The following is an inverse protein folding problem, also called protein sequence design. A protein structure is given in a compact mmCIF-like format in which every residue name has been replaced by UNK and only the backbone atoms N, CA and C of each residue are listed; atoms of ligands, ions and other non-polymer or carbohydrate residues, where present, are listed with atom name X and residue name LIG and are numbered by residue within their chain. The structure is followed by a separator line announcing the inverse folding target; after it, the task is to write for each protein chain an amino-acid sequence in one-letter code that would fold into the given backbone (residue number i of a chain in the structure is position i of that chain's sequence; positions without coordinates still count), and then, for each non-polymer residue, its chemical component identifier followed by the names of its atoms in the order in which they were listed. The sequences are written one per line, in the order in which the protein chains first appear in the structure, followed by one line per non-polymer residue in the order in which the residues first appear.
data_IF_152362125073
#
_entry.id   IF_152362125073
#
_cell.length_a   1.000
_cell.length_b   1.000
_cell.length_c   1.000
_cell.angle_alpha   90.00
_cell.angle_beta   90.00
_cell.angle_gamma   90.00
#
_symmetry.space_group_name_H-M   'P 1'
#
loop_
_entity.id
_entity.type
_entity.pdbx_description
1 polymer ?
#
# COMPACT_ATOMS: atom_id res chain seq x y z
N UNK A 1 -13.77 11.48 -4.20
CA UNK A 1 -13.81 11.89 -3.18
C UNK A 1 -12.33 12.69 -3.45
N UNK A 2 -12.09 13.33 -1.92
CA UNK A 2 -10.10 13.81 -1.95
C UNK A 2 -9.42 12.22 -1.40
N UNK A 3 -8.67 12.50 -1.98
CA UNK A 3 -7.15 11.41 -2.00
C UNK A 3 -6.27 11.69 -0.64
N UNK A 4 -6.76 10.96 0.27
CA UNK A 4 -5.40 11.04 1.92
C UNK A 4 -3.58 10.18 0.77
N UNK A 5 -3.05 11.09 1.14
CA UNK A 5 -1.42 10.13 0.56
C UNK A 5 -0.83 10.14 2.16
N UNK A 6 -0.10 8.59 2.43
CA UNK A 6 0.88 9.03 3.03
C UNK A 6 2.31 7.94 2.79
N UNK A 7 3.11 8.86 2.70
CA UNK A 7 4.31 7.81 2.41
C UNK A 7 4.44 6.97 3.71
N UNK A 8 5.29 6.14 3.01
CA UNK A 8 5.74 5.03 4.53
C UNK A 8 7.09 4.37 3.86
N UNK A 9 7.77 4.66 5.10
CA UNK A 9 9.68 4.18 4.62
C UNK A 9 9.87 3.01 5.04
N UNK A 10 10.45 2.00 4.61
CA UNK A 10 11.17 0.91 5.37
C UNK A 10 12.27 0.57 4.63
N UNK A 11 13.18 0.26 6.29
CA UNK A 11 14.34 -0.09 6.34
C UNK A 11 14.04 -1.52 5.48
N UNK A 12 14.93 -2.16 4.26
CA UNK A 12 14.40 -3.37 3.70
C UNK A 12 16.00 -4.01 4.11
N UNK A 13 15.68 -4.72 4.58
CA UNK A 13 17.56 -6.20 4.84
C UNK A 13 17.54 -6.20 3.76
N UNK A 14 19.32 -6.17 3.57
CA UNK A 14 19.27 -6.91 1.96
C UNK A 14 19.36 -8.78 1.64
N UNK A 15 18.83 -9.08 0.75
CA UNK A 15 18.69 -10.22 0.53
C UNK A 15 19.95 -10.90 0.96
N UNK A 16 19.94 -12.00 1.44
CA UNK A 16 21.04 -12.80 1.61
C UNK A 16 21.62 -13.80 0.35
N UNK A 17 22.85 -13.66 -0.30
CA UNK A 17 22.94 -14.52 -1.14
C UNK A 17 22.92 -16.60 -1.08
N UNK A 18 22.18 -16.07 -1.82
CA UNK A 18 21.44 -17.97 -1.96
C UNK A 18 20.01 -18.07 -1.58
N UNK A 19 19.44 -17.04 -1.20
CA UNK A 19 17.97 -17.36 -0.87
C UNK A 19 16.98 -16.53 -1.57
N UNK A 20 15.91 -16.97 -1.57
CA UNK A 20 14.77 -16.42 -2.96
C UNK A 20 13.79 -15.90 -1.48
N UNK A 21 13.13 -14.52 -2.29
CA UNK A 21 12.31 -13.98 -1.44
C UNK A 21 10.87 -14.60 -1.70
N UNK A 22 10.28 -15.35 -1.02
CA UNK A 22 8.99 -16.43 -1.51
C UNK A 22 7.85 -15.47 -1.46
N UNK A 23 7.47 -13.80 -0.26
CA UNK A 23 6.51 -13.51 -0.23
C UNK A 23 6.63 -12.51 0.36
N UNK A 24 6.34 -11.16 0.03
CA UNK A 24 6.32 -10.05 1.35
C UNK A 24 4.88 -9.39 1.23
N UNK A 25 4.30 -8.95 2.37
CA UNK A 25 3.15 -8.37 2.75
C UNK A 25 3.16 -6.90 3.00
N UNK A 26 2.52 -5.74 2.42
CA UNK A 26 1.91 -4.98 3.43
C UNK A 26 0.67 -4.72 4.12
N UNK A 27 0.58 -4.76 5.35
CA UNK A 27 -0.47 -4.87 5.94
C UNK A 27 -1.13 -3.70 6.70
N UNK A 28 -2.05 -2.98 5.96
CA UNK A 28 -2.56 -1.90 6.69
C UNK A 28 -3.98 -2.24 7.39
N UNK A 29 -4.38 -1.20 8.61
CA UNK A 29 -5.35 -1.07 9.14
C UNK A 29 -6.56 0.33 8.76
N UNK A 30 -7.37 0.54 8.05
CA UNK A 30 -8.21 1.46 7.65
C UNK A 30 -9.10 1.94 8.88
N UNK A 31 -8.74 2.68 9.45
CA UNK A 31 -10.09 3.43 10.76
C UNK A 31 -10.55 4.70 10.27
N UNK A 32 -11.70 4.39 10.10
CA UNK A 32 -12.78 5.47 10.08
C UNK A 32 -12.69 6.55 11.21
N UNK A 33 -12.01 7.76 11.30
CA UNK A 33 -12.40 8.40 12.62
C UNK A 33 -13.69 8.96 12.69
N UNK A 34 -14.91 8.79 12.01
CA UNK A 34 -16.10 9.24 12.75
C UNK A 34 -16.68 7.64 12.45
N UNK A 35 -17.17 6.76 13.37
CA UNK A 35 -18.20 5.74 13.18
C UNK A 35 -19.12 5.52 13.01
N UNK A 36 -20.00 6.74 13.11
CA UNK A 36 -21.59 6.80 13.06
C UNK A 36 -21.97 7.52 11.68
N UNK A 37 -20.98 7.65 10.49
CA UNK A 37 -21.09 7.83 9.23
C UNK A 37 -20.40 7.04 7.95
N UNK A 38 -20.28 5.54 8.79
CA UNK A 38 -19.80 4.46 7.98
C UNK A 38 -20.85 3.54 7.65
N UNK A 39 -21.83 4.06 7.08
CA UNK A 39 -22.59 3.38 6.47
C UNK A 39 -22.55 3.49 5.29
N UNK A 40 -22.21 2.44 4.25
CA UNK A 40 -22.10 2.56 2.61
C UNK A 40 -21.05 3.19 2.64
N UNK A 41 -19.35 2.74 2.59
CA UNK A 41 -18.32 3.38 2.34
C UNK A 41 -17.84 2.44 1.72
N UNK A 42 -17.75 3.27 0.38
CA UNK A 42 -16.48 2.39 -0.31
C UNK A 42 -14.93 3.24 -0.64
N UNK A 43 -13.99 2.70 -0.09
CA UNK A 43 -12.61 3.06 0.28
C UNK A 43 -12.00 2.48 -0.86
N UNK A 44 -11.39 3.28 -1.46
CA UNK A 44 -10.01 2.74 -2.83
C UNK A 44 -8.99 3.15 -2.43
N UNK A 45 -8.01 1.90 -1.91
CA UNK A 45 -6.71 1.91 -1.43
C UNK A 45 -5.68 1.75 -2.54
N UNK A 46 -4.82 2.57 -2.85
CA UNK A 46 -3.71 2.63 -4.06
C UNK A 46 -2.19 2.55 -3.39
N UNK A 47 -1.41 1.66 -3.58
CA UNK A 47 -0.08 1.68 -3.54
C UNK A 47 0.81 2.00 -4.47
N UNK A 48 2.04 3.03 -4.01
CA UNK A 48 2.93 3.22 -5.53
C UNK A 48 3.63 3.38 -4.90
N UNK A 49 4.95 2.81 -6.52
CA UNK A 49 6.13 2.64 -5.79
C UNK A 49 7.05 2.67 -7.64
N UNK A 50 7.81 3.75 -7.15
CA UNK A 50 8.79 3.98 -8.20
C UNK A 50 8.31 4.78 -9.61
N UNK A 51 6.56 5.03 -9.80
CA UNK A 51 5.56 5.69 -10.43
C UNK A 51 4.46 6.46 -10.32
N UNK A 52 3.71 7.19 -10.87
CA UNK A 52 2.51 7.65 -10.92
C UNK A 52 1.43 6.96 -11.08
N UNK A 53 1.79 5.86 -11.23
CA UNK A 53 0.19 4.86 -11.79
C UNK A 53 0.31 3.38 -10.72
N UNK A 54 -1.06 3.05 -9.73
CA UNK A 54 -0.56 2.87 -8.68
C UNK A 54 0.13 0.82 -9.06
N UNK A 55 0.70 0.65 -8.14
CA UNK A 55 1.63 -0.98 -8.18
C UNK A 55 0.30 -1.38 -7.85
N UNK A 56 -0.25 -1.10 -6.68
CA UNK A 56 -1.65 -2.26 -6.46
C UNK A 56 -2.67 -1.05 -5.72
N UNK A 57 -3.66 -1.96 -6.17
CA UNK A 57 -5.74 -1.46 -5.67
C UNK A 57 -6.14 -2.33 -4.86
N UNK A 58 -6.72 -2.27 -4.32
CA UNK A 58 -7.79 -2.19 -3.39
C UNK A 58 -9.13 -1.68 -2.96
N UNK A 59 -9.87 -2.16 -3.73
CA UNK A 59 -11.27 -1.66 -2.91
C UNK A 59 -12.05 -2.11 -2.06
N UNK A 60 -12.23 -1.67 -0.90
CA UNK A 60 -12.62 -1.96 0.32
C UNK A 60 -13.94 -1.46 0.20
N UNK A 61 -15.45 -2.43 0.59
CA UNK A 61 -16.44 -1.76 1.21
C UNK A 61 -17.05 -2.10 2.33
N UNK A 62 -16.91 -1.15 2.96
CA UNK A 62 -16.99 -1.62 4.55
C UNK A 62 -18.27 -0.79 4.92
N UNK A 63 -18.88 -1.76 5.90
CA UNK A 63 -20.15 -0.96 6.86
C UNK A 63 -19.34 -0.94 8.58
N UNK A 64 -17.50 -1.41 8.97
CA UNK A 64 -17.22 -1.83 9.76
C UNK A 64 -16.32 -0.34 9.87
N UNK A 65 -16.04 -0.46 11.27
CA UNK A 65 -15.25 1.32 12.10
C UNK A 65 -13.71 0.82 11.67
N UNK A 66 -12.99 -0.38 11.68
CA UNK A 66 -11.84 -0.67 11.18
C UNK A 66 -12.03 -1.56 10.33
N UNK A 67 -10.86 -1.70 9.34
CA UNK A 67 -10.68 -2.67 8.10
C UNK A 67 -9.25 -3.18 7.81
N UNK A 68 -8.97 -4.36 8.13
CA UNK A 68 -7.51 -5.09 7.97
C UNK A 68 -7.42 -5.07 6.44
N UNK A 69 -6.17 -4.64 5.57
CA UNK A 69 -5.61 -4.89 4.43
C UNK A 69 -4.67 -5.63 4.18
N UNK A 70 -4.73 -6.13 3.47
CA UNK A 70 -3.70 -6.71 3.00
C UNK A 70 -3.06 -6.93 1.98
N UNK A 71 -2.01 -6.17 1.12
CA UNK A 71 -1.38 -6.08 -0.24
C UNK A 71 -0.09 -7.13 -0.50
N UNK A 72 0.02 -7.66 -1.33
CA UNK A 72 1.25 -8.87 -2.03
C UNK A 72 2.11 -7.95 -2.47
N UNK A 73 3.06 -7.68 -1.34
CA UNK A 73 4.01 -6.87 -2.34
C UNK A 73 5.44 -7.23 -2.82
N UNK A 74 5.03 -8.61 -2.86
CA UNK A 74 6.97 -9.38 -3.57
C UNK A 74 7.50 -9.28 -4.68
N UNK A 75 6.86 -8.90 -5.30
CA UNK A 75 7.47 -8.27 -6.90
C UNK A 75 7.48 -6.82 -6.66
N UNK A 76 6.96 -6.03 -5.89
CA UNK A 76 7.81 -4.57 -5.60
C UNK A 76 8.81 -4.52 -4.80
N UNK A 77 9.41 -5.83 -3.82
CA UNK A 77 10.62 -5.82 -3.04
C UNK A 77 11.51 -6.53 -4.11
N UNK A 78 11.10 -7.72 -5.04
CA UNK A 78 11.74 -8.48 -6.14
C UNK A 78 12.84 -7.38 -6.76
N UNK A 79 11.53 -6.30 -7.64
CA UNK A 79 12.14 -5.54 -8.35
C UNK A 79 12.71 -4.35 -7.44
N UNK A 80 12.06 -3.77 -6.50
CA UNK A 80 13.96 -3.09 -5.38
C UNK A 80 15.13 -3.41 -5.48
N UNK A 81 15.19 -5.08 -4.99
CA UNK A 81 16.30 -5.27 -4.92
C UNK A 81 17.21 -5.55 -6.73
N UNK A 82 16.29 -6.10 -7.30
CA UNK A 82 17.33 -6.03 -8.94
C UNK A 82 17.58 -4.23 -9.13
N UNK A 83 16.67 -3.55 -8.68
CA UNK A 83 17.77 -2.02 -9.24
C UNK A 83 18.41 -1.32 -7.91
N UNK A 84 18.39 -2.10 -6.72
CA UNK A 84 19.34 -1.79 -5.81
C UNK A 84 20.77 -2.68 -6.06
N UNK A 85 20.25 -3.68 -7.11
CA UNK A 85 21.84 -4.35 -7.20
C UNK A 85 22.74 -4.09 -8.53
N UNK A 86 21.82 -3.27 -9.28
CA UNK A 86 22.42 -2.45 -10.36
C UNK A 86 23.24 -0.95 -10.32
N UNK A 87 22.57 -0.69 -8.70
CA UNK A 87 23.26 0.66 -8.29
C UNK A 87 24.63 0.23 -6.95
N UNK A 88 26.07 0.40 -7.77
CA UNK A 88 27.08 -0.09 -6.39
C UNK A 88 27.03 1.23 -5.51
N UNK A 89 26.45 0.45 -4.39
CA UNK A 89 26.59 1.30 -2.95
C UNK A 89 26.90 0.73 -2.25
N UNK A 90 28.35 0.63 -2.01
CA UNK A 90 28.93 -0.69 -0.84
C UNK A 90 28.48 -0.06 0.59
N UNK A 91 27.48 0.66 0.76
CA UNK A 91 27.64 1.91 2.12
C UNK A 91 25.99 2.35 2.54
N UNK A 92 25.04 2.46 1.29
CA UNK A 92 23.46 2.11 1.91
C UNK A 92 22.94 1.30 2.46
N UNK A 93 22.11 1.57 3.05
CA UNK A 93 20.92 0.37 3.54
C UNK A 93 19.95 0.81 2.81
N UNK A 94 19.38 -0.17 2.22
CA UNK A 94 18.51 0.15 1.00
C UNK A 94 17.07 0.43 1.49
N UNK A 95 16.79 1.91 1.07
CA UNK A 95 15.12 2.05 1.84
C UNK A 95 14.09 2.64 0.38
N UNK A 96 13.53 1.28 1.45
CA UNK A 96 12.02 1.05 0.21
C UNK A 96 10.88 2.34 0.77
N UNK A 97 10.52 3.39 -0.25
CA UNK A 97 9.38 4.36 -0.35
C UNK A 97 8.15 3.98 -1.15
N UNK A 98 7.07 3.53 -0.18
CA UNK A 98 5.91 3.19 -0.76
C UNK A 98 4.83 4.79 -0.63
N UNK A 99 4.31 4.91 -1.57
CA UNK A 99 3.28 5.89 -1.08
C UNK A 99 1.90 5.29 -1.11
N UNK A 100 0.81 5.53 -0.11
CA UNK A 100 -0.45 4.77 -0.22
C UNK A 100 -1.49 6.37 0.08
N UNK A 101 -2.29 6.01 -1.18
CA UNK A 101 -3.48 6.83 -1.27
C UNK A 101 -4.93 5.86 -1.03
N UNK A 102 -5.34 6.77 -0.26
CA UNK A 102 -6.91 6.38 0.18
C UNK A 102 -7.67 7.12 -1.15
N UNK A 103 -8.87 6.90 -1.29
CA UNK A 103 -9.68 7.91 -1.69
C UNK A 103 -11.24 7.02 -1.33
N UNK A 104 -11.82 7.57 -0.09
CA UNK A 104 -13.42 7.59 -0.07
C UNK A 104 -14.58 8.04 -0.64
N UNK A 105 -15.19 7.49 -0.80
CA UNK A 105 -16.57 7.33 -1.89
C UNK A 105 -17.52 7.08 -1.00
N UNK A 106 -18.75 7.94 -0.98
CA UNK A 106 -19.91 7.29 -0.06
C UNK A 106 -20.79 6.87 -1.47
N UNK A 107 -21.45 5.68 -1.20
CA UNK A 107 -22.36 5.72 -1.80
C UNK A 107 -23.84 5.84 -2.02
N UNK A 108 -24.11 7.06 -2.78
CA UNK A 108 -25.13 7.81 -3.01
C UNK A 108 -26.84 6.59 -2.91
N UNK A 109 -27.49 6.72 -2.21
CA UNK A 109 -28.32 5.51 -2.52
C UNK A 109 -29.70 6.40 -3.53
N UNK A 110 -28.91 5.79 -4.88
CA UNK A 110 -29.80 6.36 -5.93
C UNK A 110 -31.33 5.64 -5.89
N UNK A 111 -32.07 6.62 -4.99
CA UNK A 111 -33.37 6.46 -4.81
C UNK A 111 -34.39 6.98 -6.22
N UNK A 112 -34.89 5.92 -7.20
CA UNK A 112 -35.44 6.12 -8.48
C UNK A 112 -36.62 7.33 -8.51
#
# INVERSE_FOLDING_TARGET
GREHLHLLTFDVPALIPGETLHSAQLRLTLSYLQPPAVENVTSVVRIYWDSTEASLTHEVHDSEYEKKINFNCTDIIDKFYKLQSSENTEDCRPTLQLLVGVTLSRELEVTP
#
